data_IF_752749623474
#
_entry.id   IF_752749623474
#
_cell.length_a   1.000
_cell.length_b   1.000
_cell.length_c   1.000
_cell.angle_alpha   90.00
_cell.angle_beta   90.00
_cell.angle_gamma   90.00
#
_symmetry.space_group_name_H-M   'P 1'
#
loop_
_entity.id
_entity.type
_entity.pdbx_description
1 polymer ?
#
# COMPACT_ATOMS: atom_id res chain seq x y z
N UNK A 1 9.72 -31.60 20.82
CA UNK A 1 10.79 -31.28 20.09
C UNK A 1 10.42 -29.88 19.24
N UNK A 2 10.13 -28.76 19.68
CA UNK A 2 10.02 -27.83 18.62
C UNK A 2 11.06 -27.32 17.60
N UNK A 3 10.79 -27.91 16.19
CA UNK A 3 11.51 -27.13 15.38
C UNK A 3 11.85 -25.71 15.45
N UNK A 4 12.41 -25.56 16.08
CA UNK A 4 12.79 -23.20 15.49
C UNK A 4 12.94 -23.42 14.03
N UNK A 5 12.02 -22.62 13.57
CA UNK A 5 11.92 -22.37 12.57
C UNK A 5 13.21 -21.30 11.96
N UNK A 6 13.88 -21.84 10.81
CA UNK A 6 15.15 -20.90 10.68
C UNK A 6 14.80 -19.60 10.83
N UNK A 7 15.56 -18.53 11.28
CA UNK A 7 15.37 -17.25 11.41
C UNK A 7 15.69 -16.88 9.84
N UNK A 8 14.47 -15.89 9.13
CA UNK A 8 14.70 -15.60 7.55
C UNK A 8 15.99 -14.72 7.74
N UNK A 9 16.63 -15.15 6.62
CA UNK A 9 18.19 -14.15 6.56
C UNK A 9 17.63 -13.11 6.33
N UNK A 10 18.91 -11.74 7.10
CA UNK A 10 18.70 -10.44 7.20
C UNK A 10 18.31 -10.28 5.54
N UNK A 11 17.13 -9.14 5.62
CA UNK A 11 17.10 -8.59 3.97
C UNK A 11 17.68 -7.01 4.13
N UNK A 12 18.97 -7.14 2.95
CA UNK A 12 19.45 -5.86 3.52
C UNK A 12 19.24 -4.36 3.51
N UNK A 13 19.27 -3.09 3.41
CA UNK A 13 17.98 -1.98 3.88
C UNK A 13 18.45 -1.64 2.50
N UNK A 14 17.02 -0.89 1.97
CA UNK A 14 16.71 -0.10 0.38
C UNK A 14 17.14 -1.67 -0.75
N UNK A 15 16.71 -2.78 -0.74
CA UNK A 15 16.85 -3.42 -1.62
C UNK A 15 15.50 -4.15 -1.77
N UNK A 16 14.44 -4.16 -0.56
CA UNK A 16 12.90 -4.96 -1.09
C UNK A 16 12.05 -3.31 -1.06
N UNK A 17 11.10 -3.68 -1.66
CA UNK A 17 9.72 -2.92 -1.37
C UNK A 17 8.74 -4.36 -1.35
N UNK A 18 7.75 -4.35 -0.38
CA UNK A 18 7.34 -4.87 0.71
C UNK A 18 5.87 -4.97 -0.17
N UNK A 19 4.95 -5.64 -0.86
CA UNK A 19 3.48 -5.68 -1.45
C UNK A 19 2.48 -5.43 -0.02
N UNK A 20 2.45 -5.89 1.57
CA UNK A 20 1.26 -5.57 1.96
C UNK A 20 1.40 -3.48 2.35
N UNK A 21 2.67 -3.63 3.12
CA UNK A 21 2.94 -2.11 3.85
C UNK A 21 2.31 -0.67 3.04
N UNK A 22 2.24 -0.86 1.93
CA UNK A 22 1.38 0.35 1.04
C UNK A 22 0.03 0.35 0.92
N UNK A 23 -0.69 -0.65 0.96
CA UNK A 23 -1.50 -1.01 0.84
C UNK A 23 -2.11 -0.39 2.70
N UNK A 24 -1.51 -0.88 3.29
CA UNK A 24 -2.06 -0.86 4.83
C UNK A 24 -1.67 1.13 4.77
N UNK A 25 -0.31 1.57 4.68
CA UNK A 25 -0.13 3.13 5.46
C UNK A 25 -1.09 4.19 4.00
N UNK A 26 -1.41 3.55 3.08
CA UNK A 26 -2.61 4.61 2.01
C UNK A 26 -4.08 4.27 2.37
N UNK A 27 -4.11 2.80 3.32
CA UNK A 27 -5.45 3.13 4.14
C UNK A 27 -5.54 3.44 5.45
N UNK A 28 -4.69 3.46 6.06
CA UNK A 28 -4.84 4.30 7.23
C UNK A 28 -4.70 5.45 7.31
N UNK A 29 -3.88 6.45 6.29
CA UNK A 29 -3.74 7.95 6.03
C UNK A 29 -5.34 8.50 5.57
N UNK A 30 -5.97 7.40 4.90
CA UNK A 30 -7.30 8.57 3.85
C UNK A 30 -8.17 7.89 5.44
N UNK A 31 -8.13 6.77 5.92
CA UNK A 31 -8.91 6.85 7.20
C UNK A 31 -9.10 7.90 8.46
N UNK A 32 -7.96 8.62 8.71
CA UNK A 32 -7.01 9.32 9.40
C UNK A 32 -7.64 10.08 9.02
N UNK A 33 -7.16 11.11 7.65
CA UNK A 33 -7.82 12.32 7.02
C UNK A 33 -9.48 12.94 6.80
N UNK A 34 -10.15 11.48 6.41
CA UNK A 34 -11.54 11.22 6.75
C UNK A 34 -12.40 12.02 8.34
N UNK A 35 -11.46 11.02 9.08
CA UNK A 35 -11.83 11.75 11.05
C UNK A 35 -11.44 12.90 11.15
N UNK A 36 -10.39 13.43 10.41
CA UNK A 36 -9.68 14.97 10.72
C UNK A 36 -11.14 15.99 9.88
N UNK A 37 -10.79 15.27 8.45
CA UNK A 37 -12.29 16.48 7.94
C UNK A 37 -13.71 16.24 8.44
N UNK A 38 -14.05 15.18 9.01
CA UNK A 38 -15.10 15.23 10.07
C UNK A 38 -15.26 16.14 11.40
N UNK A 39 -13.29 16.51 11.91
CA UNK A 39 -14.38 17.27 12.93
C UNK A 39 -13.35 18.91 12.88
N UNK A 40 -13.19 18.83 11.68
CA UNK A 40 -12.58 20.36 11.09
C UNK A 40 -13.95 20.89 10.03
N UNK A 41 -14.31 20.50 9.98
CA UNK A 41 -15.44 20.99 8.59
C UNK A 41 -16.55 21.05 8.80
N UNK A 42 -17.53 21.71 9.06
CA UNK A 42 -19.39 21.42 8.85
C UNK A 42 -19.52 21.11 7.60
N UNK A 43 -20.14 20.06 7.03
CA UNK A 43 -20.77 19.62 5.67
C UNK A 43 -19.61 18.94 4.43
N UNK A 44 -20.17 18.78 3.54
CA UNK A 44 -19.31 18.21 2.22
C UNK A 44 -17.91 18.70 2.31
N UNK A 45 -16.92 17.89 2.64
CA UNK A 45 -15.37 17.93 2.42
C UNK A 45 -14.75 17.20 1.87
N UNK A 46 -14.18 17.40 0.28
CA UNK A 46 -13.23 17.11 -0.53
C UNK A 46 -11.41 16.97 -0.27
N UNK A 47 -10.98 15.92 -0.06
CA UNK A 47 -9.77 15.51 -0.06
C UNK A 47 -8.63 15.60 -1.39
N UNK A 48 -7.51 16.31 -1.18
CA UNK A 48 -6.69 16.14 -1.99
C UNK A 48 -5.55 15.54 -1.29
N UNK A 49 -5.13 13.93 -1.53
CA UNK A 49 -4.53 13.39 -1.44
C UNK A 49 -3.30 13.05 -2.71
N UNK A 50 -1.57 13.09 -1.73
CA UNK A 50 -1.06 12.61 -2.55
C UNK A 50 0.09 11.84 -1.98
N UNK A 51 0.84 11.21 -2.87
CA UNK A 51 1.85 10.34 -2.03
C UNK A 51 3.43 10.32 -3.09
N UNK A 52 4.39 10.46 -2.05
CA UNK A 52 5.80 10.40 -3.16
C UNK A 52 6.48 9.35 -2.45
N UNK A 53 6.64 8.52 -3.87
CA UNK A 53 7.49 7.15 -3.06
C UNK A 53 9.31 7.41 -4.12
N UNK A 54 10.05 7.10 -3.02
CA UNK A 54 11.38 7.61 -3.47
C UNK A 54 12.40 6.53 -3.27
N UNK A 55 13.38 6.24 -4.32
CA UNK A 55 14.51 5.88 -3.65
C UNK A 55 14.28 3.84 -4.39
N UNK A 56 13.35 3.80 -5.23
CA UNK A 56 12.20 2.92 -5.63
C UNK A 56 13.21 1.80 -6.37
N UNK A 57 14.27 2.54 -7.25
CA UNK A 57 15.42 1.95 -8.30
C UNK A 57 16.06 0.72 -7.91
N UNK A 58 16.19 -0.07 -8.58
CA UNK A 58 16.72 -1.68 -8.07
C UNK A 58 16.30 -2.51 -6.73
N UNK A 59 14.99 -1.64 -6.21
CA UNK A 59 14.30 -2.84 -4.96
C UNK A 59 13.54 -3.37 -6.25
N UNK A 60 13.32 -4.99 -5.36
CA UNK A 60 12.78 -6.22 -5.78
C UNK A 60 11.38 -5.83 -4.70
N UNK A 61 10.02 -6.29 -5.24
CA UNK A 61 8.86 -6.70 -5.08
C UNK A 61 8.74 -8.05 -4.01
N UNK A 62 8.70 -8.14 -2.59
CA UNK A 62 8.39 -9.32 -1.94
C UNK A 62 7.33 -9.40 -0.38
N UNK A 63 6.88 -10.33 -0.61
CA UNK A 63 6.05 -10.12 0.89
C UNK A 63 7.15 -10.48 1.93
N UNK A 64 7.42 -9.22 3.24
CA UNK A 64 8.19 -9.65 3.97
C UNK A 64 7.74 -10.54 5.28
N UNK A 65 6.37 -10.55 5.19
CA UNK A 65 5.60 -11.70 6.17
C UNK A 65 5.40 -13.09 5.64
N UNK A 66 5.89 -13.00 4.23
CA UNK A 66 5.59 -14.37 3.60
C UNK A 66 4.03 -15.30 3.73
N UNK A 67 3.08 -14.08 3.96
CA UNK A 67 2.16 -14.42 3.83
C UNK A 67 0.99 -14.48 2.31
N UNK A 68 2.10 -14.29 1.39
CA UNK A 68 1.45 -14.05 -0.05
C UNK A 68 3.07 -14.61 -0.89
N UNK A 69 2.79 -15.56 -1.42
CA UNK A 69 3.90 -15.79 -2.87
C UNK A 69 3.81 -14.33 -3.52
N UNK A 70 4.92 -14.11 -3.56
CA UNK A 70 5.45 -12.95 -5.18
C UNK A 70 6.42 -13.77 -5.46
N UNK A 71 6.12 -13.96 -6.94
CA UNK A 71 6.99 -14.32 -7.84
C UNK A 71 8.51 -13.56 -7.81
N UNK A 72 9.54 -14.01 -8.13
CA UNK A 72 10.95 -13.56 -8.19
C UNK A 72 11.26 -12.51 -9.11
N UNK A 73 12.14 -11.34 -8.88
CA UNK A 73 12.83 -10.91 -10.06
C UNK A 73 11.94 -9.66 -10.17
N UNK A 74 10.77 -9.05 -9.57
CA UNK A 74 9.93 -7.81 -9.79
C UNK A 74 11.16 -6.90 -9.23
N UNK A 75 11.64 -6.36 -10.18
CA UNK A 75 12.65 -4.88 -10.38
C UNK A 75 11.80 -3.82 -9.83
N UNK A 76 11.65 -2.48 -9.41
CA UNK A 76 11.41 -1.30 -10.23
C UNK A 76 12.73 -0.83 -11.03
N UNK A 77 12.65 -0.41 -11.90
CA UNK A 77 13.19 0.36 -13.06
C UNK A 77 13.63 1.74 -12.40
N UNK A 78 12.35 2.17 -12.21
CA UNK A 78 11.94 3.97 -11.71
C UNK A 78 12.65 4.21 -10.66
N UNK A 79 13.17 5.40 -9.95
CA UNK A 79 13.50 5.69 -8.98
C UNK A 79 12.53 6.17 -8.17
N UNK A 80 11.21 6.95 -8.56
CA UNK A 80 10.64 7.50 -7.90
C UNK A 80 8.86 7.95 -8.60
N UNK A 81 7.84 8.12 -7.88
CA UNK A 81 6.50 8.34 -8.30
C UNK A 81 5.74 9.00 -7.70
N UNK A 82 4.97 9.93 -8.16
CA UNK A 82 3.85 11.03 -6.98
C UNK A 82 2.49 10.46 -7.43
N UNK A 83 1.75 10.05 -6.72
CA UNK A 83 0.79 9.61 -6.62
C UNK A 83 -0.39 10.26 -5.95
N UNK A 84 -1.52 10.63 -7.17
CA UNK A 84 -2.48 11.91 -6.51
C UNK A 84 -4.34 11.68 -6.68
N UNK A 85 -4.87 11.95 -5.90
CA UNK A 85 -6.43 11.70 -6.43
C UNK A 85 -7.18 12.57 -5.43
N UNK A 86 -8.47 12.86 -5.68
CA UNK A 86 -9.56 13.60 -5.16
C UNK A 86 -10.81 13.01 -4.64
N UNK A 87 -11.10 13.03 -3.27
CA UNK A 87 -12.03 12.33 -2.65
C UNK A 87 -12.53 12.70 -1.74
N UNK A 88 -14.07 12.40 -1.81
CA UNK A 88 -15.50 12.95 -1.01
C UNK A 88 -14.79 12.51 0.54
N UNK A 89 -14.95 12.95 1.03
CA UNK A 89 -14.33 12.53 2.57
C UNK A 89 -15.62 11.35 2.93
N UNK A 90 -16.76 11.65 2.65
CA UNK A 90 -17.38 10.96 3.48
C UNK A 90 -17.88 9.45 2.21
N UNK A 91 -17.05 9.50 1.92
CA UNK A 91 -17.34 8.20 0.28
C UNK A 91 -15.88 7.36 0.85
N UNK A 92 -15.21 7.29 2.09
CA UNK A 92 -13.42 7.41 2.27
C UNK A 92 -14.04 5.33 3.02
N UNK A 93 -14.67 5.66 3.98
CA UNK A 93 -14.83 4.42 4.68
C UNK A 93 -15.43 3.86 3.77
N UNK A 94 -16.58 3.71 2.91
CA UNK A 94 -17.28 2.81 2.73
C UNK A 94 -16.80 2.50 0.92
N UNK A 95 -16.20 3.27 0.57
CA UNK A 95 -14.95 2.65 -0.74
C UNK A 95 -13.36 2.58 -0.50
N UNK A 96 -13.19 2.17 1.20
CA UNK A 96 -11.57 2.69 1.29
C UNK A 96 -10.98 1.31 0.18
N UNK A 97 -11.30 0.25 -0.24
CA UNK A 97 -10.75 -0.74 -1.29
C UNK A 97 -10.50 -0.10 -2.47
N UNK A 98 -11.96 0.19 -3.13
CA UNK A 98 -11.65 1.17 -4.41
C UNK A 98 -11.53 2.21 -5.18
N UNK A 99 -10.98 3.08 -3.62
CA UNK A 99 -9.98 4.01 -4.17
C UNK A 99 -8.70 3.94 -3.99
N UNK A 100 -8.10 2.82 -2.63
CA UNK A 100 -6.93 2.51 -2.62
C UNK A 100 -6.35 1.35 -3.99
N UNK A 101 -6.99 0.75 -4.57
CA UNK A 101 -6.67 -0.03 -5.53
C UNK A 101 -6.07 0.76 -6.94
N UNK A 102 -6.86 1.76 -7.20
CA UNK A 102 -6.35 2.61 -8.40
C UNK A 102 -5.44 3.78 -8.18
N UNK A 103 -5.39 4.07 -7.27
CA UNK A 103 -4.64 4.68 -6.56
C UNK A 103 -2.65 4.18 -6.21
N UNK A 104 -2.75 2.94 -5.88
CA UNK A 104 -1.37 2.31 -5.99
C UNK A 104 -1.01 1.39 -6.99
N UNK A 105 -2.32 1.25 -7.77
CA UNK A 105 -1.83 -0.13 -9.15
C UNK A 105 -0.57 0.88 -10.05
N UNK A 106 -0.51 2.35 -10.45
CA UNK A 106 0.70 2.77 -10.65
C UNK A 106 2.34 2.26 -10.19
N UNK A 107 2.01 2.61 -8.97
CA UNK A 107 3.14 2.06 -8.13
C UNK A 107 3.50 0.56 -8.20
N UNK A 108 2.73 -0.51 -8.42
CA UNK A 108 3.03 -1.59 -8.28
C UNK A 108 3.62 -1.86 -9.69
N UNK A 109 2.99 -1.41 -10.74
CA UNK A 109 3.45 -1.35 -12.04
C UNK A 109 4.50 -1.46 -12.52
N UNK A 110 5.59 -0.25 -11.72
CA UNK A 110 6.97 -0.11 -11.56
C UNK A 110 7.95 -1.43 -11.49
N UNK A 111 7.33 -2.28 -10.80
CA UNK A 111 7.90 -3.18 -10.62
C UNK A 111 7.56 -4.32 -11.76
N UNK A 112 8.19 -4.40 -12.40
CA UNK A 112 8.35 -5.34 -13.95
C UNK A 112 6.66 -5.50 -13.80
N UNK A 113 6.06 -4.67 -14.27
CA UNK A 113 4.56 -4.57 -14.80
C UNK A 113 3.55 -5.37 -13.94
N UNK A 114 4.11 -5.66 -12.61
CA UNK A 114 2.76 -6.34 -11.67
C UNK A 114 1.78 -5.38 -11.46
N UNK A 115 0.75 -6.35 -11.75
CA UNK A 115 -0.71 -6.21 -11.75
C UNK A 115 -1.32 -6.33 -10.44
N UNK A 116 -1.50 -4.90 -9.41
CA UNK A 116 -2.17 -5.29 -8.66
C UNK A 116 -3.32 -5.71 -8.04
N UNK A 117 -3.26 -7.14 -7.19
CA UNK A 117 -4.90 -7.85 -7.78
C UNK A 117 -5.84 -7.07 -6.43
N UNK A 118 -6.94 -6.36 -6.90
CA UNK A 118 -8.27 -5.99 -6.04
C UNK A 118 -8.55 -6.92 -4.62
N UNK A 119 -8.37 -8.23 -5.12
CA UNK A 119 -8.47 -8.89 -3.40
C UNK A 119 -7.42 -8.61 -2.77
N UNK A 120 -6.19 -8.88 -3.50
CA UNK A 120 -5.22 -8.09 -2.09
C UNK A 120 -5.11 -7.35 -1.66
N UNK A 121 -5.96 -5.88 -2.23
CA UNK A 121 -5.98 -4.80 -1.74
C UNK A 121 -7.16 -4.75 -0.35
N UNK A 122 -8.31 -5.48 -0.49
CA UNK A 122 -9.15 -5.98 -0.10
C UNK A 122 -9.23 -6.80 1.57
N UNK A 123 -8.23 -7.93 1.49
CA UNK A 123 -7.59 -8.40 2.02
C UNK A 123 -7.17 -7.95 3.45
N UNK A 124 -6.17 -6.73 2.58
CA UNK A 124 -4.84 -6.33 3.67
C UNK A 124 -5.64 -5.08 4.36
N UNK A 125 -6.63 -4.43 3.73
CA UNK A 125 -7.24 -3.37 4.31
C UNK A 125 -8.39 -4.25 5.11
N UNK A 126 -8.65 -5.47 5.59
CA UNK A 126 -9.42 -6.19 6.12
C UNK A 126 -8.51 -6.23 7.35
N UNK A 127 -7.19 -7.41 6.67
CA UNK A 127 -6.41 -7.48 7.90
C UNK A 127 -6.18 -6.15 9.03
N UNK A 128 -5.04 -4.91 7.91
CA UNK A 128 -4.74 -4.05 9.05
C UNK A 128 -6.35 -3.40 10.27
N UNK A 129 -7.61 -3.95 9.29
CA UNK A 129 -8.51 -3.32 10.56
C UNK A 129 -8.70 -4.02 11.69
N UNK A 130 -8.77 -5.39 11.29
CA UNK A 130 -8.73 -6.51 12.71
C UNK A 130 -7.80 -6.73 13.75
N UNK A 131 -6.74 -6.10 13.30
CA UNK A 131 -6.26 -6.24 14.80
C UNK A 131 -4.96 -7.60 14.94
#
# INVERSE_FOLDING_TARGET
MDAQQPGRPPVPPATVFDITLPVWRIGEALLHARSLAANLFEGPATIRFVVNYEGLAGRCLVSITNRRHVWEGRVARQDAITLSTHIDAQTIDPNLPEIVHPLLSPLYTLFDFFELPMQLVVDELANMRGG
#
